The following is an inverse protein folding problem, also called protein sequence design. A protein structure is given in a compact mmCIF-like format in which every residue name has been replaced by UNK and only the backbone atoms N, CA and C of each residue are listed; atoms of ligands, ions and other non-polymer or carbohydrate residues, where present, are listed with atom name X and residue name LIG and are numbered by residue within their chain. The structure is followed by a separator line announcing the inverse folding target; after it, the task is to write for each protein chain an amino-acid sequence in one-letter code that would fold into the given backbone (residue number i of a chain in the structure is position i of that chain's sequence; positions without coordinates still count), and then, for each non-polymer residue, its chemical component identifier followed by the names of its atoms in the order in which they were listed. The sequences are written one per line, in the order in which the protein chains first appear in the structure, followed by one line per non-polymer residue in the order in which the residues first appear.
data_IF_496114482044
#
_entry.id   IF_496114482044
#
_cell.length_a   1.000
_cell.length_b   1.000
_cell.length_c   1.000
_cell.angle_alpha   90.00
_cell.angle_beta   90.00
_cell.angle_gamma   90.00
#
_symmetry.space_group_name_H-M   'P 1'
#
loop_
_entity.id
_entity.type
_entity.pdbx_description
1 polymer ?
#
# COMPACT_ATOMS: atom_id res chain seq x y z
N UNK A 1 10.34 -4.38 8.89
CA UNK A 1 9.71 -5.80 8.59
C UNK A 1 8.60 -5.85 8.83
N UNK A 2 7.55 -4.92 8.72
CA UNK A 2 6.07 -4.75 8.98
C UNK A 2 5.88 -4.93 6.79
N UNK A 3 6.10 -3.63 6.28
CA UNK A 3 6.42 -3.56 4.60
C UNK A 3 6.33 -5.27 3.77
N UNK A 4 7.35 -6.12 4.95
CA UNK A 4 7.08 -7.22 3.95
C UNK A 4 6.32 -8.24 4.13
N UNK A 5 5.82 -8.24 5.72
CA UNK A 5 3.99 -8.82 6.04
C UNK A 5 3.38 -8.28 5.06
N UNK A 6 3.25 -6.51 4.92
CA UNK A 6 1.90 -6.26 4.22
C UNK A 6 1.70 -7.14 2.63
N UNK A 7 3.46 -7.10 2.04
CA UNK A 7 3.33 -7.34 0.70
C UNK A 7 3.09 -9.49 0.24
N UNK A 8 3.31 -9.76 1.75
CA UNK A 8 3.21 -11.47 1.68
C UNK A 8 1.45 -11.53 2.08
N UNK A 9 0.64 -10.54 2.65
CA UNK A 9 -0.64 -10.44 3.06
C UNK A 9 -1.15 -10.27 1.30
N UNK A 10 -0.85 -9.42 0.52
CA UNK A 10 -1.24 -8.59 -0.87
C UNK A 10 -1.18 -9.93 -1.67
N UNK A 11 -0.18 -10.98 -1.35
CA UNK A 11 0.10 -11.96 -2.04
C UNK A 11 -0.52 -13.13 -1.70
N UNK A 12 -1.70 -13.38 -0.81
CA UNK A 12 -2.18 -14.37 -0.50
C UNK A 12 -3.26 -14.78 -1.76
N UNK A 13 -3.39 -16.29 -1.70
CA UNK A 13 -4.08 -16.14 -2.81
C UNK A 13 -5.95 -16.32 -2.81
N UNK A 14 -6.04 -16.15 -1.39
CA UNK A 14 -7.51 -15.73 -0.73
C UNK A 14 -7.60 -15.18 0.27
N UNK A 15 -8.21 -13.81 0.12
CA UNK A 15 -7.83 -12.83 1.15
C UNK A 15 -9.68 -12.81 1.77
N UNK A 16 -9.56 -12.74 3.12
CA UNK A 16 -11.23 -12.02 3.48
C UNK A 16 -11.31 -10.63 3.88
N UNK A 17 -12.66 -10.21 4.06
CA UNK A 17 -12.93 -8.76 4.49
C UNK A 17 -12.34 -8.59 5.71
N UNK A 18 -12.10 -9.49 6.83
CA UNK A 18 -11.46 -9.60 8.01
C UNK A 18 -10.07 -9.28 8.10
N UNK A 19 -9.44 -9.53 6.86
CA UNK A 19 -7.59 -9.86 6.74
C UNK A 19 -7.19 -9.19 5.99
N UNK A 20 -8.49 -7.92 5.14
CA UNK A 20 -8.21 -6.55 4.04
C UNK A 20 -8.28 -5.94 5.24
N UNK A 21 -9.08 -5.82 6.18
CA UNK A 21 -8.88 -4.47 7.35
C UNK A 21 -7.97 -4.48 8.38
N UNK A 22 -7.18 -5.71 8.60
CA UNK A 22 -6.00 -5.72 8.77
C UNK A 22 -5.00 -5.23 8.00
N UNK A 23 -4.59 -5.60 6.54
CA UNK A 23 -3.82 -4.97 5.93
C UNK A 23 -3.91 -3.48 5.56
N UNK A 24 -5.18 -2.82 5.84
CA UNK A 24 -5.51 -1.87 5.42
C UNK A 24 -4.48 -0.69 6.79
N UNK A 25 -5.13 -1.65 8.08
CA UNK A 25 -4.48 -0.77 9.81
C UNK A 25 -3.15 -0.76 9.28
N UNK A 26 -2.51 -2.31 8.62
CA UNK A 26 -0.99 -2.36 8.62
C UNK A 26 -0.73 -1.42 8.08
N UNK A 27 -1.23 -1.17 6.49
CA UNK A 27 -0.43 -0.44 5.58
C UNK A 27 -1.19 1.26 6.35
N UNK A 28 -1.53 1.66 6.43
CA UNK A 28 -1.87 3.07 7.81
C UNK A 28 -0.57 2.75 8.45
N UNK A 29 -0.28 1.92 9.97
CA UNK A 29 0.80 2.22 10.35
C UNK A 29 1.85 2.42 9.63
N UNK A 30 2.30 1.58 8.76
CA UNK A 30 3.51 2.01 7.81
C UNK A 30 3.67 2.74 7.50
N UNK A 31 2.82 3.92 6.84
CA UNK A 31 2.44 4.85 6.10
C UNK A 31 3.17 6.36 7.00
N UNK A 32 2.16 5.91 8.24
CA UNK A 32 2.56 7.10 9.33
C UNK A 32 4.39 7.19 9.56
N UNK A 33 4.82 5.80 9.50
CA UNK A 33 6.30 5.70 10.03
C UNK A 33 7.19 6.30 8.68
N UNK A 34 6.51 6.28 7.92
CA UNK A 34 7.13 6.44 6.46
C UNK A 34 7.23 8.10 6.58
N UNK A 35 5.89 8.88 6.73
CA UNK A 35 5.36 10.22 6.53
C UNK A 35 6.67 10.74 7.36
N UNK A 36 6.62 10.48 9.14
CA UNK A 36 7.61 10.52 9.98
C UNK A 36 9.15 10.60 9.35
N UNK A 37 9.67 9.63 9.04
CA UNK A 37 10.76 9.35 8.19
C UNK A 37 11.89 10.64 6.91
N UNK A 38 10.64 10.46 5.95
CA UNK A 38 10.74 11.14 4.92
C UNK A 38 10.17 12.35 4.71
N UNK A 39 8.64 12.93 5.16
CA UNK A 39 8.20 14.14 5.11
C UNK A 39 8.29 14.80 6.11
N UNK A 40 8.42 14.61 7.30
CA UNK A 40 8.75 15.27 8.35
C UNK A 40 8.14 16.54 8.57
N UNK A 41 6.76 16.25 7.92
CA UNK A 41 5.84 17.25 7.81
C UNK A 41 6.17 18.85 7.50
N UNK A 42 7.28 18.97 6.73
CA UNK A 42 7.75 20.10 5.93
C UNK A 42 7.43 19.74 4.48
N UNK A 43 7.04 21.08 3.77
CA UNK A 43 6.38 20.97 2.54
C UNK A 43 8.04 20.72 1.53
N UNK A 44 8.85 21.30 2.09
CA UNK A 44 10.26 21.33 1.79
C UNK A 44 10.26 19.86 1.17
N UNK A 45 9.85 18.91 1.51
CA UNK A 45 10.06 17.41 1.38
C UNK A 45 9.04 16.47 0.92
N UNK A 46 7.91 17.73 0.37
CA UNK A 46 6.88 16.99 -0.61
C UNK A 46 6.76 16.30 -1.81
N UNK A 47 8.13 16.27 -2.42
CA UNK A 47 8.80 15.51 -3.15
C UNK A 47 8.99 13.66 -2.63
N UNK A 48 9.00 13.54 -1.62
CA UNK A 48 9.27 12.44 -0.78
C UNK A 48 8.32 11.81 -1.03
N UNK A 49 7.23 12.39 -0.94
CA UNK A 49 5.75 11.87 -0.81
C UNK A 49 5.26 11.35 -2.35
N UNK A 50 5.53 10.06 -2.86
CA UNK A 50 5.78 9.72 -4.35
C UNK A 50 4.06 9.29 -4.64
N UNK A 51 3.56 9.22 -5.66
CA UNK A 51 2.09 8.57 -5.77
C UNK A 51 2.27 7.34 -5.41
N UNK A 52 3.77 6.79 -6.20
CA UNK A 52 3.94 4.92 -5.88
C UNK A 52 3.89 4.62 -4.51
N UNK A 53 4.33 5.36 -3.35
CA UNK A 53 3.31 5.24 -2.11
C UNK A 53 2.58 5.76 -1.61
N UNK A 54 1.94 6.81 -1.99
CA UNK A 54 0.15 6.77 -1.49
C UNK A 54 -0.65 6.34 -2.36
N UNK A 55 -0.06 5.71 -3.33
CA UNK A 55 -1.05 4.48 -3.98
C UNK A 55 -1.34 3.06 -3.08
N UNK A 56 -0.32 2.67 -2.18
CA UNK A 56 -0.65 1.69 -0.98
C UNK A 56 -2.04 1.94 0.04
N UNK A 57 -2.10 3.35 0.32
CA UNK A 57 -3.18 3.34 0.91
C UNK A 57 -4.46 2.53 0.18
N UNK A 58 -4.48 2.97 -1.16
CA UNK A 58 -5.45 2.36 -2.12
C UNK A 58 -5.39 0.89 -2.43
N UNK A 59 -4.39 0.35 -2.06
CA UNK A 59 -4.07 -0.67 -2.30
C UNK A 59 -5.51 -1.60 -1.92
N UNK A 60 -6.06 -1.43 -0.50
CA UNK A 60 -7.35 -2.42 0.05
C UNK A 60 -8.06 -2.57 -0.70
N UNK A 61 -8.69 -0.78 -1.11
CA UNK A 61 -9.84 -0.22 -2.28
C UNK A 61 -9.90 -1.07 -3.54
N UNK A 62 -8.76 -1.75 -4.17
CA UNK A 62 -8.18 -1.95 -5.39
C UNK A 62 -8.71 -4.05 -4.83
N UNK A 63 -8.28 -3.86 -3.70
CA UNK A 63 -8.80 -6.18 -3.76
C UNK A 63 -10.15 -5.79 -2.97
N UNK A 64 -11.03 -5.05 -2.84
CA UNK A 64 -12.40 -5.21 -2.59
C UNK A 64 -13.05 -4.99 -4.09
N UNK A 65 -12.51 -4.17 -4.66
CA UNK A 65 -13.12 -3.51 -6.41
C UNK A 65 -12.92 -4.77 -7.66
N UNK A 66 -11.61 -5.59 -7.18
CA UNK A 66 -11.14 -6.29 -8.17
C UNK A 66 -10.84 -7.68 -8.16
N UNK A 67 -10.55 -8.07 -6.44
CA UNK A 67 -10.09 -9.48 -6.54
C UNK A 67 -8.72 -9.27 -5.62
N UNK A 68 -7.88 -10.49 -5.55
CA UNK A 68 -7.09 -10.42 -5.04
C UNK A 68 -5.89 -10.02 -5.50
N UNK A 69 -5.21 -9.27 -4.85
CA UNK A 69 -3.97 -7.94 -5.13
C UNK A 69 -3.49 -8.97 -6.49
N UNK A 70 -2.42 -9.88 -6.08
CA UNK A 70 -1.57 -11.07 -6.83
C UNK A 70 -2.02 -11.72 -8.25
N UNK A 71 -3.27 -11.08 -8.72
CA UNK A 71 -3.97 -11.44 -10.37
C UNK A 71 -3.68 -9.85 -11.01
N UNK A 72 -3.71 -9.32 -10.34
CA UNK A 72 -3.40 -7.60 -11.17
C UNK A 72 -2.19 -6.64 -10.57
N UNK A 73 -1.85 -7.49 -10.07
CA UNK A 73 -0.47 -6.21 -8.92
C UNK A 73 0.12 -6.48 -10.18
N UNK A 74 1.27 -6.69 -11.45
CA UNK A 74 1.75 -6.21 -12.68
C UNK A 74 1.06 -4.76 -13.34
N UNK A 75 -0.41 -4.78 -13.54
CA UNK A 75 -0.64 -3.96 -14.42
C UNK A 75 -0.95 -2.24 -13.28
N UNK A 76 -0.74 -2.87 -11.89
CA UNK A 76 -0.88 -1.72 -10.82
C UNK A 76 0.37 -0.93 -10.84
N UNK A 77 1.38 -1.93 -10.91
CA UNK A 77 2.37 -0.97 -10.69
C UNK A 77 3.04 -1.06 -11.98
N UNK A 78 2.40 -1.11 -13.64
CA UNK A 78 2.66 -0.83 -14.38
C UNK A 78 2.33 1.11 -14.78
N UNK A 79 1.33 1.72 -13.75
CA UNK A 79 0.64 2.91 -13.84
C UNK A 79 1.38 3.56 -13.21
N UNK A 80 2.03 2.87 -11.98
CA UNK A 80 3.16 3.76 -11.41
C UNK A 80 4.55 4.31 -11.47
N UNK A 81 4.60 3.24 -13.00
CA UNK A 81 6.25 2.93 -13.56
C UNK A 81 6.03 4.02 -14.35
N UNK A 82 5.03 4.64 -15.16
CA UNK A 82 5.25 5.46 -16.25
C UNK A 82 6.21 6.95 -16.14
#
# INVERSE_FOLDING_TARGET
MQFISIINHCMEFTSTQASQQELCEDIIEWYEEYEDIFYQQSAQHLPTCVVTVYAWLHAVDFMEETGPLWSYWCWVMEWYCS
#
